data_IF_091649057380
#
_entry.id   IF_091649057380
#
_cell.length_a   1.000
_cell.length_b   1.000
_cell.length_c   1.000
_cell.angle_alpha   90.00
_cell.angle_beta   90.00
_cell.angle_gamma   90.00
#
_symmetry.space_group_name_H-M   'P 1'
#
loop_
_entity.id
_entity.type
_entity.pdbx_description
1 polymer ?
#
# COMPACT_ATOMS: atom_id res chain seq x y z
N UNK A 1 -5.00 29.65 -25.06
CA UNK A 1 -3.37 30.46 -24.08
C UNK A 1 -2.82 29.59 -24.44
N UNK A 2 -1.39 29.03 -24.40
CA UNK A 2 -0.30 28.37 -24.55
C UNK A 2 0.09 28.33 -23.66
N UNK A 3 -0.04 28.85 -22.52
CA UNK A 3 0.33 29.08 -21.39
C UNK A 3 -0.63 28.76 -20.36
N UNK A 4 -1.65 28.38 -20.83
CA UNK A 4 -3.12 27.51 -19.84
C UNK A 4 -2.69 26.34 -19.31
N UNK A 5 -2.67 26.19 -17.57
CA UNK A 5 -2.13 25.00 -16.73
C UNK A 5 -3.73 24.43 -16.75
N UNK A 6 -3.38 22.94 -17.83
CA UNK A 6 -4.77 22.18 -17.12
C UNK A 6 -5.05 21.45 -16.35
N UNK A 7 -5.80 21.19 -15.45
CA UNK A 7 -6.25 20.42 -14.61
C UNK A 7 -7.45 19.48 -14.97
N UNK A 8 -6.63 18.19 -15.37
CA UNK A 8 -8.44 16.98 -14.92
C UNK A 8 -8.89 16.95 -13.28
N UNK A 9 -10.15 16.43 -13.21
CA UNK A 9 -10.95 15.78 -12.01
C UNK A 9 -11.74 14.60 -12.38
N UNK A 10 -12.12 14.05 -11.21
CA UNK A 10 -12.95 13.07 -11.71
C UNK A 10 -13.31 12.79 -10.42
N UNK A 11 -14.31 11.55 -9.91
CA UNK A 11 -14.57 10.72 -8.92
C UNK A 11 -15.18 9.57 -9.61
N UNK A 12 -14.62 8.27 -8.66
CA UNK A 12 -15.18 6.80 -9.16
C UNK A 12 -13.89 6.50 -10.76
N UNK A 13 -14.73 5.72 -11.75
CA UNK A 13 -14.30 5.72 -12.75
C UNK A 13 -13.76 7.08 -13.78
N UNK A 14 -15.07 7.99 -13.26
CA UNK A 14 -14.67 9.15 -13.92
C UNK A 14 -13.18 9.70 -13.57
N UNK A 15 -12.79 9.54 -12.17
CA UNK A 15 -11.44 10.01 -11.89
C UNK A 15 -10.32 8.73 -12.98
N UNK A 16 -10.30 7.57 -12.96
CA UNK A 16 -9.46 6.84 -14.03
C UNK A 16 -9.10 7.72 -15.21
N UNK A 17 -10.59 7.63 -15.60
CA UNK A 17 -10.57 8.49 -17.13
C UNK A 17 -10.04 9.85 -17.54
N UNK A 18 -10.14 11.00 -16.11
CA UNK A 18 -9.55 11.94 -16.02
C UNK A 18 -7.68 11.60 -15.78
N UNK A 19 -7.89 11.20 -15.14
CA UNK A 19 -6.36 10.70 -14.51
C UNK A 19 -5.64 10.11 -16.12
N UNK A 20 -5.92 9.12 -16.53
CA UNK A 20 -5.71 8.46 -18.40
C UNK A 20 -5.58 10.09 -19.23
N UNK A 21 -6.39 10.72 -19.30
CA UNK A 21 -6.71 11.80 -20.19
C UNK A 21 -5.61 12.77 -19.74
N UNK A 22 -5.03 13.11 -18.63
CA UNK A 22 -4.12 13.97 -18.00
C UNK A 22 -2.60 13.49 -18.30
N UNK A 23 -2.40 12.33 -18.10
CA UNK A 23 -1.19 11.39 -18.26
C UNK A 23 -1.42 11.47 -19.81
N UNK A 24 -1.90 11.30 -20.97
CA UNK A 24 -1.56 11.40 -22.57
C UNK A 24 -1.44 12.64 -22.73
N UNK A 25 -2.06 13.59 -22.25
CA UNK A 25 -2.04 15.28 -22.46
C UNK A 25 -1.27 15.77 -21.86
N UNK A 26 -0.45 15.41 -20.51
CA UNK A 26 0.64 16.07 -20.30
C UNK A 26 -0.13 17.22 -19.17
N UNK A 27 -1.50 17.45 -18.63
CA UNK A 27 -1.61 17.70 -17.98
C UNK A 27 -1.73 17.04 -16.67
N UNK A 28 -2.35 18.32 -15.74
CA UNK A 28 -2.66 17.93 -14.08
C UNK A 28 -3.62 17.18 -13.88
N UNK A 29 -3.48 16.76 -12.83
CA UNK A 29 -4.49 15.33 -12.38
C UNK A 29 -5.11 15.56 -11.03
N UNK A 30 -6.43 15.88 -10.37
CA UNK A 30 -6.78 15.84 -9.48
C UNK A 30 -8.14 15.05 -8.98
N UNK A 31 -8.23 14.02 -8.62
CA UNK A 31 -9.24 13.10 -7.96
C UNK A 31 -9.43 12.59 -6.99
N UNK A 32 -10.47 12.10 -6.99
CA UNK A 32 -11.24 10.86 -5.74
C UNK A 32 -11.44 9.86 -5.76
N UNK A 33 -11.20 8.60 -5.19
CA UNK A 33 -11.71 7.46 -5.20
C UNK A 33 -11.44 6.33 -6.45
N UNK A 34 -10.82 7.12 -7.39
CA UNK A 34 -10.74 6.22 -8.52
C UNK A 34 -9.94 4.88 -8.66
N UNK A 35 -10.40 3.86 -9.39
CA UNK A 35 -9.40 2.76 -9.31
C UNK A 35 -8.08 3.09 -9.98
N UNK A 36 -7.13 2.39 -10.06
CA UNK A 36 -6.07 2.41 -10.11
C UNK A 36 -6.02 2.50 -11.85
N UNK A 37 -5.16 2.89 -12.62
CA UNK A 37 -4.84 2.52 -14.26
C UNK A 37 -3.98 1.57 -14.96
N UNK A 38 -3.40 1.34 -13.92
CA UNK A 38 -1.71 0.52 -14.40
C UNK A 38 -2.16 -0.78 -15.57
N UNK A 39 -3.75 -1.51 -15.48
CA UNK A 39 -3.50 -2.72 -16.56
C UNK A 39 -4.17 -1.72 -18.15
N UNK A 40 -4.21 -0.32 -18.27
CA UNK A 40 -4.37 0.40 -19.90
C UNK A 40 -3.56 1.37 -19.91
N UNK A 41 -2.08 1.38 -18.96
CA UNK A 41 -0.89 1.80 -19.21
C UNK A 41 0.22 1.53 -19.35
N UNK A 42 1.42 1.71 -20.03
CA UNK A 42 3.14 1.29 -20.13
C UNK A 42 3.69 1.04 -18.89
N UNK A 43 4.45 0.27 -18.56
CA UNK A 43 5.57 0.25 -17.40
C UNK A 43 6.36 1.81 -17.11
N UNK A 44 6.79 2.01 -18.42
CA UNK A 44 7.31 4.09 -18.98
C UNK A 44 6.02 4.85 -18.48
N UNK A 45 5.31 4.94 -18.37
CA UNK A 45 3.76 5.48 -18.27
C UNK A 45 3.69 5.49 -16.38
N UNK A 46 4.12 4.65 -15.74
CA UNK A 46 4.15 4.08 -14.52
C UNK A 46 4.93 4.69 -14.07
N UNK A 47 6.42 4.79 -14.41
CA UNK A 47 7.39 4.92 -14.02
C UNK A 47 7.53 6.67 -14.07
N UNK A 48 7.00 7.09 -15.19
CA UNK A 48 6.75 8.44 -15.32
C UNK A 48 6.02 9.49 -14.14
N UNK A 49 4.46 8.66 -13.93
CA UNK A 49 3.61 8.77 -13.07
C UNK A 49 4.05 8.94 -11.68
N UNK A 50 4.77 7.87 -11.75
CA UNK A 50 5.86 8.06 -9.71
C UNK A 50 6.46 9.21 -9.73
N UNK A 51 7.29 9.35 -10.74
CA UNK A 51 8.46 10.08 -10.80
C UNK A 51 8.27 11.95 -10.72
N UNK A 52 6.36 12.33 -10.99
CA UNK A 52 5.64 13.25 -10.94
C UNK A 52 4.46 13.11 -10.13
N UNK A 53 4.76 13.09 -8.73
CA UNK A 53 3.74 12.94 -7.71
C UNK A 53 2.95 13.94 -7.95
N UNK A 54 3.27 15.31 -7.88
CA UNK A 54 3.29 17.06 -7.85
C UNK A 54 1.47 17.23 -9.14
N UNK A 55 2.13 16.23 -10.06
CA UNK A 55 1.21 16.30 -11.05
C UNK A 55 0.35 15.24 -11.11
N UNK A 56 0.11 14.05 -10.82
CA UNK A 56 -0.83 13.26 -10.87
C UNK A 56 -1.14 12.86 -9.24
N UNK A 57 -2.76 13.42 -8.57
CA UNK A 57 -3.21 13.17 -7.18
C UNK A 57 -4.53 12.53 -7.22
N UNK A 58 -4.51 11.14 -6.75
CA UNK A 58 -5.67 10.40 -6.56
C UNK A 58 -6.32 9.93 -5.04
N UNK A 59 -6.78 11.15 -4.61
CA UNK A 59 -6.70 11.16 -3.24
C UNK A 59 -8.60 9.91 -2.82
N UNK A 60 -7.51 8.90 -1.83
CA UNK A 60 -8.78 7.45 -1.80
C UNK A 60 -9.28 7.73 -0.17
N UNK A 61 -10.30 7.16 -0.29
CA UNK A 61 -10.70 7.06 1.45
C UNK A 61 -9.97 5.46 1.85
N UNK A 62 -8.88 5.01 2.40
CA UNK A 62 -8.61 3.67 2.56
C UNK A 62 -9.91 3.08 2.69
N UNK A 63 -11.29 3.11 3.46
CA UNK A 63 -12.41 2.57 3.83
C UNK A 63 -13.01 2.17 2.54
N UNK A 64 -12.63 2.45 1.23
CA UNK A 64 -13.24 2.33 -0.25
C UNK A 64 -12.93 1.12 -0.32
N UNK A 65 -12.65 -0.15 -0.29
CA UNK A 65 -12.16 -1.29 -0.27
C UNK A 65 -12.95 -1.80 -1.78
N UNK A 66 -14.11 -1.69 -2.00
CA UNK A 66 -14.91 -2.72 -3.25
C UNK A 66 -14.87 -1.57 -4.72
N UNK A 67 -14.72 -0.63 -4.38
CA UNK A 67 -14.92 0.04 -5.78
C UNK A 67 -13.31 1.16 -5.84
N UNK A 68 -12.78 2.34 -4.65
CA UNK A 68 -11.66 2.70 -5.35
C UNK A 68 -10.28 1.94 -5.27
N UNK A 69 -10.38 1.18 -4.48
CA UNK A 69 -9.16 0.80 -3.85
C UNK A 69 -8.78 -1.26 -4.19
N UNK A 70 -10.46 -1.00 -5.51
CA UNK A 70 -10.04 -2.75 -5.98
C UNK A 70 -8.32 -3.24 -6.97
N UNK A 71 -8.18 -2.37 -7.50
CA UNK A 71 -7.14 -2.16 -8.08
C UNK A 71 -5.48 -2.08 -7.97
N UNK A 72 -5.72 -2.05 -6.61
CA UNK A 72 -4.63 -1.43 -5.57
C UNK A 72 -4.28 -0.08 -5.97
N UNK A 73 -2.67 0.04 -6.08
CA UNK A 73 -1.98 1.53 -6.26
C UNK A 73 -0.35 0.91 -6.88
N UNK A 74 -0.93 0.38 -7.94
CA UNK A 74 0.43 0.22 -8.45
C UNK A 74 1.09 1.52 -9.76
N UNK A 75 0.35 2.04 -9.84
CA UNK A 75 0.69 3.57 -10.45
C UNK A 75 1.31 4.82 -9.67
N UNK A 76 1.17 4.41 -8.06
CA UNK A 76 1.62 5.06 -7.37
C UNK A 76 1.01 6.58 -7.06
N UNK A 77 0.05 6.72 -7.50
CA UNK A 77 -0.73 8.33 -7.52
C UNK A 77 -1.63 8.26 -6.37
N UNK A 78 -2.01 7.28 -5.76
CA UNK A 78 -3.00 7.14 -4.44
C UNK A 78 -2.30 8.10 -3.36
N UNK A 79 -3.06 9.11 -2.94
CA UNK A 79 -3.09 9.81 -1.85
C UNK A 79 -4.52 9.48 -0.51
N UNK A 80 -3.89 8.58 0.45
CA UNK A 80 -4.73 7.80 1.51
C UNK A 80 -5.63 8.77 2.33
N UNK A 81 -6.62 8.87 2.33
CA UNK A 81 -7.11 10.12 2.97
C UNK A 81 -8.24 9.55 4.10
N UNK A 82 -7.57 9.52 5.59
CA UNK A 82 -8.92 9.50 6.79
C UNK A 82 -10.30 10.00 6.72
N UNK A 83 -11.02 10.07 6.02
CA UNK A 83 -12.16 10.64 5.98
C UNK A 83 -13.50 10.96 7.13
N UNK A 84 -13.12 10.04 7.95
CA UNK A 84 -14.15 9.32 8.30
C UNK A 84 -13.61 8.72 9.82
N UNK A 85 -14.03 8.25 10.80
CA UNK A 85 -13.98 7.53 12.32
C UNK A 85 -14.26 6.10 11.86
N UNK A 86 -15.66 6.08 10.72
CA UNK A 86 -15.74 4.89 10.70
C UNK A 86 -14.86 4.17 9.40
N UNK A 87 -15.03 2.56 10.16
CA UNK A 87 -14.01 1.73 9.65
C UNK A 87 -14.68 0.27 8.62
N UNK A 88 -15.32 0.72 7.59
CA UNK A 88 -15.78 -0.80 6.79
C UNK A 88 -15.63 -1.99 6.89
N UNK A 89 -14.51 -2.43 7.56
CA UNK A 89 -14.10 -3.98 7.62
C UNK A 89 -14.53 -4.27 9.00
N UNK A 90 -14.42 -3.45 10.09
CA UNK A 90 -15.17 -3.55 11.24
C UNK A 90 -16.70 -4.12 11.34
N UNK A 91 -17.18 -2.59 10.44
CA UNK A 91 -18.65 -2.84 10.19
C UNK A 91 -19.28 -4.20 9.26
N UNK A 92 -18.28 -4.83 8.15
CA UNK A 92 -18.84 -5.84 7.44
C UNK A 92 -18.44 -7.38 7.68
N UNK A 93 -17.38 -7.45 8.87
CA UNK A 93 -16.97 -8.25 9.86
C UNK A 93 -18.03 -8.69 10.72
N UNK A 94 -18.99 -7.46 11.21
CA UNK A 94 -20.17 -6.72 12.50
C UNK A 94 -21.10 -7.73 11.42
N UNK A 95 -21.57 -7.60 9.85
CA UNK A 95 -22.51 -7.75 9.04
C UNK A 95 -22.21 -9.64 9.34
N UNK A 96 -20.78 -9.96 8.77
CA UNK A 96 -20.65 -11.17 8.41
C UNK A 96 -20.97 -12.05 9.86
N UNK A 97 -20.56 -11.58 10.97
CA UNK A 97 -20.58 -12.43 12.08
C UNK A 97 -22.07 -12.74 12.46
N UNK A 98 -22.92 -11.81 12.11
CA UNK A 98 -24.50 -11.44 12.86
C UNK A 98 -25.36 -12.92 12.22
N UNK A 99 -25.49 -13.47 12.94
CA UNK A 99 -26.09 -14.75 12.63
C UNK A 99 -27.89 -15.00 12.24
N UNK A 100 -28.12 -13.77 12.96
CA UNK A 100 -29.66 -13.23 12.33
C UNK A 100 -29.57 -12.85 10.84
N UNK A 101 -29.29 -12.25 10.09
CA UNK A 101 -28.90 -12.58 8.48
C UNK A 101 -28.83 -13.52 8.13
N UNK A 102 -29.62 -14.07 6.58
CA UNK A 102 -29.12 -15.01 5.61
C UNK A 102 -27.64 -14.42 4.88
N UNK A 103 -27.12 -15.72 4.10
CA UNK A 103 -26.16 -15.20 3.35
C UNK A 103 -26.26 -14.35 2.37
N UNK A 104 -27.67 -13.55 1.70
CA UNK A 104 -27.88 -12.74 0.49
C UNK A 104 -28.42 -11.38 1.05
N UNK A 105 -29.02 -11.16 2.45
CA UNK A 105 -28.68 -10.27 3.53
C UNK A 105 -27.09 -9.98 3.58
N UNK A 106 -26.63 -10.68 4.12
CA UNK A 106 -24.99 -9.97 4.68
C UNK A 106 -24.14 -9.31 3.39
N UNK A 107 -24.23 -10.23 2.18
CA UNK A 107 -23.72 -9.81 0.91
C UNK A 107 -24.59 -8.35 0.11
N UNK A 108 -25.73 -7.85 0.42
CA UNK A 108 -26.37 -6.75 0.02
C UNK A 108 -26.18 -6.04 1.06
N UNK A 109 -25.96 -6.35 2.04
CA UNK A 109 -25.63 -4.91 3.52
C UNK A 109 -23.96 -4.72 3.41
N UNK A 110 -23.24 -5.69 3.21
CA UNK A 110 -21.77 -4.94 2.53
C UNK A 110 -21.77 -4.55 1.36
N UNK A 111 -22.68 -4.74 0.77
CA UNK A 111 -22.70 -4.13 -1.13
C UNK A 111 -22.86 -2.47 -0.52
N UNK A 112 -23.80 -2.43 0.05
CA UNK A 112 -24.46 -1.10 0.42
C UNK A 112 -23.27 0.03 1.41
N UNK A 113 -22.60 -1.16 2.21
CA UNK A 113 -21.23 -0.44 2.61
C UNK A 113 -20.13 0.21 1.70
N UNK A 114 -20.18 -0.36 0.55
CA UNK A 114 -19.01 0.00 -0.64
C UNK A 114 -19.64 0.94 -1.09
N UNK A 115 -20.48 1.49 -1.53
CA UNK A 115 -21.33 2.89 -1.71
C UNK A 115 -21.83 3.82 -0.69
N UNK A 116 -21.74 3.69 0.56
CA UNK A 116 -21.15 4.82 1.73
C UNK A 116 -19.78 5.22 1.65
N UNK A 117 -18.89 4.04 2.03
CA UNK A 117 -17.01 4.66 1.87
C UNK A 117 -16.57 4.94 0.42
N UNK A 118 -17.32 4.69 -0.88
CA UNK A 118 -17.13 5.59 -1.88
C UNK A 118 -18.05 6.65 -2.62
N UNK A 119 -18.58 6.85 -1.67
CA UNK A 119 -19.48 7.98 -2.06
C UNK A 119 -18.47 9.35 -2.10
N UNK A 120 -18.65 10.64 -2.74
CA UNK A 120 -18.14 11.69 -3.23
C UNK A 120 -18.89 12.37 -1.53
N UNK A 121 -19.62 12.29 -0.74
CA UNK A 121 -19.97 12.82 -0.12
C UNK A 121 -18.96 12.41 1.41
N UNK A 122 -18.10 11.82 1.41
CA UNK A 122 -17.29 11.51 2.45
C UNK A 122 -16.12 12.59 2.51
N UNK A 123 -16.46 13.07 1.39
CA UNK A 123 -14.85 14.35 1.78
C UNK A 123 -15.49 15.77 2.05
N UNK A 124 -14.51 15.91 3.17
CA UNK A 124 -14.34 17.61 3.90
C UNK A 124 -13.82 18.31 3.12
N UNK A 125 -13.91 19.67 3.24
CA UNK A 125 -12.84 20.63 2.74
C UNK A 125 -13.18 21.71 3.98
N UNK A 126 -12.19 22.23 4.54
CA UNK A 126 -12.45 23.64 4.89
C UNK A 126 -12.89 24.82 4.28
N UNK A 127 -13.17 26.10 5.21
CA UNK A 127 -13.83 27.04 4.64
C UNK A 127 -12.78 27.69 3.88
N UNK A 128 -11.96 27.24 3.22
CA UNK A 128 -11.14 27.69 1.96
C UNK A 128 -10.73 27.01 1.10
N UNK A 129 -11.86 25.92 0.97
CA UNK A 129 -11.61 24.63 0.14
C UNK A 129 -10.54 23.73 0.32
N UNK A 130 -10.05 23.85 0.80
CA UNK A 130 -8.90 22.70 1.23
C UNK A 130 -9.56 21.52 1.95
N UNK A 131 -8.98 20.23 1.10
CA UNK A 131 -9.28 19.12 2.13
C UNK A 131 -8.31 19.12 3.08
N UNK A 132 -9.24 18.45 3.81
CA UNK A 132 -9.06 17.75 5.58
C UNK A 132 -9.32 16.66 5.39
N UNK A 133 -8.63 15.82 6.66
CA UNK A 133 -8.96 14.38 7.23
C UNK A 133 -9.98 14.59 8.28
N UNK A 134 -10.13 13.03 8.96
CA UNK A 134 -11.34 13.09 9.87
C UNK A 134 -10.60 14.01 11.11
N UNK A 135 -9.76 14.78 11.40
CA UNK A 135 -9.41 15.17 12.22
C UNK A 135 -9.29 17.21 12.03
N UNK A 136 -9.82 17.34 10.77
CA UNK A 136 -9.72 18.27 10.45
C UNK A 136 -8.46 19.26 10.10
N UNK A 137 -7.24 18.34 9.94
CA UNK A 137 -5.80 18.58 9.61
C UNK A 137 -5.73 19.02 8.10
N UNK A 138 -5.56 19.25 7.22
CA UNK A 138 -5.18 19.96 5.95
C UNK A 138 -4.52 18.54 5.24
N UNK A 139 -4.96 18.08 4.33
CA UNK A 139 -4.25 16.89 3.68
C UNK A 139 -3.05 17.54 3.01
N UNK A 140 -1.55 16.94 2.80
CA UNK A 140 -0.78 17.90 2.01
C UNK A 140 -0.38 16.79 1.47
N UNK A 141 0.39 17.09 0.29
CA UNK A 141 0.65 15.99 -0.88
C UNK A 141 1.49 15.27 -0.35
N UNK A 142 2.44 15.52 0.77
CA UNK A 142 3.51 14.69 1.83
C UNK A 142 2.63 13.27 2.52
N UNK A 143 1.19 13.39 2.01
CA UNK A 143 0.27 12.37 3.45
C UNK A 143 0.33 10.81 2.51
N UNK A 144 1.50 10.56 1.57
CA UNK A 144 1.51 9.04 0.94
C UNK A 144 2.04 8.07 1.97
N UNK A 145 1.32 7.81 3.23
CA UNK A 145 1.44 6.64 4.11
C UNK A 145 0.55 5.18 3.68
N UNK A 146 1.85 4.87 2.87
CA UNK A 146 1.65 3.87 2.56
C UNK A 146 1.16 2.53 3.81
N UNK A 147 1.63 3.14 4.91
CA UNK A 147 1.48 2.28 5.98
C UNK A 147 -0.14 1.53 5.86
N UNK A 148 -0.68 2.59 6.27
CA UNK A 148 -2.17 2.07 6.10
C UNK A 148 -2.93 1.19 5.26
N UNK A 149 -1.93 0.90 3.80
CA UNK A 149 -2.58 -0.30 2.66
C UNK A 149 -2.51 -1.70 3.16
N UNK A 150 -1.42 -1.12 4.12
CA UNK A 150 -0.76 -2.81 3.65
C UNK A 150 -1.98 -3.39 5.33
N UNK A 151 -2.11 -2.72 6.08
CA UNK A 151 -3.30 -2.99 7.28
C UNK A 151 -4.46 -3.12 6.58
N UNK A 152 -5.55 -2.32 5.75
CA UNK A 152 -6.21 -2.23 4.93
C UNK A 152 -6.35 -3.85 3.73
N UNK A 153 -5.02 -4.05 3.53
CA UNK A 153 -4.80 -4.94 2.60
C UNK A 153 -5.47 -6.71 3.70
N UNK A 154 -4.37 -6.50 4.80
CA UNK A 154 -4.87 -7.65 5.24
C UNK A 154 -6.04 -7.75 6.32
N UNK A 155 -6.49 -6.50 6.78
CA UNK A 155 -8.10 -6.54 7.13
C UNK A 155 -8.66 -7.04 5.88
N UNK A 156 -8.56 -6.46 4.75
CA UNK A 156 -9.90 -7.46 3.47
C UNK A 156 -9.73 -8.12 3.50
N UNK A 157 -8.39 -9.16 3.23
CA UNK A 157 -8.53 -10.52 3.53
C UNK A 157 -8.87 -11.46 4.53
N UNK A 158 -8.43 -10.74 5.68
CA UNK A 158 -9.65 -11.54 7.19
C UNK A 158 -11.48 -11.19 6.71
N UNK A 159 -11.50 -10.32 6.21
CA UNK A 159 -12.96 -9.88 5.87
C UNK A 159 -13.71 -11.26 4.86
N UNK A 160 -12.21 -12.00 3.82
CA UNK A 160 -12.80 -12.97 2.98
C UNK A 160 -12.70 -14.47 4.03
N UNK A 161 -12.27 -14.58 5.24
CA UNK A 161 -11.70 -15.53 6.47
C UNK A 161 -13.18 -15.40 6.77
N UNK A 162 -13.28 -14.20 7.17
CA UNK A 162 -15.12 -14.24 7.68
C UNK A 162 -16.10 -14.84 7.06
N UNK A 163 -15.96 -14.11 5.70
CA UNK A 163 -17.19 -15.14 4.54
C UNK A 163 -17.08 -16.05 4.64
N UNK A 164 -15.71 -16.61 4.41
CA UNK A 164 -15.71 -18.19 4.36
C UNK A 164 -16.39 -19.01 5.45
N UNK A 165 -15.70 -18.09 6.80
CA UNK A 165 -16.07 -18.94 8.33
C UNK A 165 -17.73 -18.79 8.39
N UNK A 166 -18.42 -17.97 7.80
CA UNK A 166 -19.85 -18.39 7.93
C UNK A 166 -20.46 -18.76 6.70
N UNK A 167 -20.18 -18.84 5.83
CA UNK A 167 -20.64 -19.84 4.58
C UNK A 167 -20.46 -21.08 4.91
N UNK A 168 -19.76 -21.93 5.47
CA UNK A 168 -19.29 -22.93 6.80
C UNK A 168 -20.40 -23.52 7.64
N UNK A 169 -20.24 -22.33 8.33
CA UNK A 169 -20.79 -22.25 9.82
C UNK A 169 -22.07 -22.53 9.27
N UNK A 170 -22.89 -21.75 8.06
CA UNK A 170 -24.20 -21.92 7.69
C UNK A 170 -24.66 -22.90 7.24
N UNK A 171 -23.55 -23.71 6.05
CA UNK A 171 -24.02 -24.81 5.13
C UNK A 171 -24.39 -26.54 6.20
N UNK A 172 -23.46 -26.23 7.30
CA UNK A 172 -23.47 -27.77 8.02
C UNK A 172 -24.12 -28.09 9.38
N UNK A 173 -24.42 -26.69 9.88
CA UNK A 173 -24.44 -26.93 11.61
C UNK A 173 -23.41 -26.83 12.19
N UNK A 174 -22.57 -26.35 11.88
CA UNK A 174 -21.19 -26.33 13.14
C UNK A 174 -20.24 -26.19 12.15
N UNK A 175 -18.86 -26.22 12.15
CA UNK A 175 -17.48 -26.59 10.59
C UNK A 175 -17.05 -28.03 11.48
N UNK A 176 -17.10 -28.49 10.50
CA UNK A 176 -16.36 -30.35 10.55
C UNK A 176 -14.66 -29.66 10.77
N UNK A 177 -14.27 -30.53 11.39
CA UNK A 177 -12.80 -30.78 11.74
C UNK A 177 -12.16 -30.23 10.41
N UNK A 178 -12.49 -31.05 9.22
CA UNK A 178 -11.50 -30.26 8.11
C UNK A 178 -12.15 -28.99 7.56
N UNK A 179 -13.37 -28.48 7.83
CA UNK A 179 -13.40 -27.49 7.60
C UNK A 179 -12.65 -26.27 8.37
N UNK A 180 -12.43 -27.07 9.72
CA UNK A 180 -11.84 -25.96 10.63
C UNK A 180 -10.02 -25.66 10.20
N UNK A 181 -9.29 -27.08 9.88
CA UNK A 181 -8.27 -27.13 9.50
C UNK A 181 -7.89 -26.35 8.22
N UNK A 182 -8.87 -26.32 7.19
CA UNK A 182 -9.21 -25.09 6.01
C UNK A 182 -9.23 -23.58 6.65
N UNK A 183 -10.02 -23.42 7.30
CA UNK A 183 -10.05 -21.80 7.89
C UNK A 183 -8.64 -21.45 8.58
N UNK A 184 -8.06 -22.40 9.77
CA UNK A 184 -6.58 -21.97 10.37
C UNK A 184 -5.70 -22.12 8.97
N UNK A 185 -5.39 -22.74 8.06
CA UNK A 185 -4.46 -22.77 7.08
C UNK A 185 -4.90 -21.30 5.97
N UNK A 186 -6.05 -20.95 6.14
CA UNK A 186 -6.39 -19.52 5.11
C UNK A 186 -5.95 -18.52 6.34
N UNK A 187 -6.31 -18.38 7.55
CA UNK A 187 -5.54 -17.76 8.52
C UNK A 187 -4.07 -17.40 8.58
N UNK A 188 -3.55 -18.76 8.65
CA UNK A 188 -2.54 -18.49 8.60
C UNK A 188 -1.38 -18.03 7.62
N UNK A 189 -1.92 -18.35 6.39
CA UNK A 189 -1.71 -18.13 5.01
C UNK A 189 -1.70 -16.68 4.91
N UNK A 190 -2.59 -15.80 5.68
CA UNK A 190 -2.70 -14.55 5.24
C UNK A 190 -1.82 -13.72 6.22
N UNK A 191 -1.45 -14.05 7.40
CA UNK A 191 -0.68 -13.88 8.05
C UNK A 191 0.81 -13.68 7.87
N UNK A 192 1.06 -14.89 6.88
CA UNK A 192 2.25 -14.85 6.51
C UNK A 192 2.56 -14.07 5.07
N UNK A 193 1.54 -14.07 4.69
CA UNK A 193 1.32 -12.72 3.11
C UNK A 193 1.62 -11.20 3.69
N UNK A 194 1.01 -10.99 4.93
CA UNK A 194 0.68 -9.52 5.44
C UNK A 194 2.59 -9.37 5.91
N UNK A 195 3.12 -10.23 6.48
CA UNK A 195 4.32 -10.39 7.10
C UNK A 195 5.39 -9.90 5.93
N UNK A 196 5.43 -10.50 5.20
CA UNK A 196 6.09 -10.30 3.51
C UNK A 196 5.95 -8.64 2.81
N UNK A 197 4.53 -8.42 2.76
CA UNK A 197 4.08 -7.57 2.41
C UNK A 197 4.69 -6.20 2.95
N UNK A 198 4.48 -6.14 4.25
CA UNK A 198 5.04 -5.20 5.41
C UNK A 198 7.17 -4.75 5.26
N UNK A 199 7.57 -6.14 5.10
CA UNK A 199 8.72 -6.40 5.08
C UNK A 199 9.38 -5.49 3.71
N UNK A 200 8.16 -5.68 2.64
CA UNK A 200 8.91 -5.34 1.13
C UNK A 200 8.19 -3.92 0.89
N UNK A 201 7.19 -3.22 1.60
CA UNK A 201 7.00 -2.25 1.99
C UNK A 201 7.79 -1.29 2.48
N UNK A 202 8.60 -1.51 4.04
CA UNK A 202 9.36 -1.16 4.63
C UNK A 202 10.71 -1.04 4.10
N UNK A 203 11.38 -1.80 3.24
CA UNK A 203 12.17 -1.84 2.38
C UNK A 203 12.35 -1.10 1.20
N UNK A 204 11.31 -0.72 0.73
CA UNK A 204 10.86 0.08 -0.32
C UNK A 204 11.18 1.97 0.49
N UNK A 205 10.20 1.90 1.39
CA UNK A 205 9.99 3.28 2.30
C UNK A 205 12.09 3.28 2.67
N UNK A 206 12.77 2.28 3.16
CA UNK A 206 14.10 3.22 3.14
C UNK A 206 14.83 3.10 1.93
N UNK A 207 14.16 2.53 0.98
CA UNK A 207 15.28 2.72 -0.35
C UNK A 207 15.11 4.16 -0.93
N UNK A 208 13.87 5.08 -0.42
CA UNK A 208 13.44 5.91 -0.86
C UNK A 208 14.23 7.56 0.17
N UNK A 209 14.00 7.29 1.14
CA UNK A 209 14.76 7.81 2.51
C UNK A 209 16.38 7.70 2.07
N UNK A 210 16.56 6.43 1.79
CA UNK A 210 18.06 6.27 1.21
C UNK A 210 18.51 7.42 0.30
N UNK A 211 17.54 7.50 -0.86
CA UNK A 211 17.80 8.60 -1.98
C UNK A 211 17.51 9.47 -1.71
N UNK A 212 16.78 10.19 -0.80
CA UNK A 212 16.42 11.80 0.15
C UNK A 212 17.74 11.79 0.74
N UNK A 213 18.02 11.24 1.45
CA UNK A 213 19.19 11.56 2.48
C UNK A 213 20.83 11.53 1.56
N UNK A 214 20.93 10.94 0.64
CA UNK A 214 22.47 11.28 -0.07
C UNK A 214 21.86 12.37 -1.33
N UNK A 215 20.68 12.99 -1.78
CA UNK A 215 20.39 14.26 -2.29
C UNK A 215 20.54 15.22 -1.64
N UNK A 216 19.96 14.91 -0.17
CA UNK A 216 20.32 16.34 0.96
C UNK A 216 22.02 16.22 1.12
N UNK A 217 22.66 15.42 1.40
CA UNK A 217 24.06 15.36 1.54
C UNK A 217 24.94 15.88 0.15
N UNK A 218 24.27 15.60 -0.64
CA UNK A 218 25.10 16.24 -1.87
C UNK A 218 24.64 18.04 -1.79
N UNK A 219 23.44 18.46 -2.10
CA UNK A 219 23.28 19.57 -1.67
C UNK A 219 23.87 20.11 -0.79
N UNK A 220 24.08 19.90 0.54
CA UNK A 220 24.67 19.94 1.87
C UNK A 220 26.33 20.69 1.50
N UNK A 221 26.99 19.86 1.09
CA UNK A 221 28.17 19.45 0.18
C UNK A 221 28.83 20.57 -0.96
N UNK A 222 27.55 20.22 -1.64
CA UNK A 222 28.01 21.64 -2.51
C UNK A 222 27.52 23.42 -2.70
N UNK A 223 26.72 23.63 -1.15
CA UNK A 223 26.29 25.17 -0.42
C UNK A 223 27.67 24.65 0.37
N UNK A 224 27.95 24.04 1.18
CA UNK A 224 29.38 24.84 1.84
C UNK A 224 30.44 24.78 1.48
N UNK A 225 30.56 24.30 -0.41
CA UNK A 225 31.50 24.81 -1.09
C UNK A 225 31.67 26.30 -1.69
N UNK A 226 30.43 26.80 -1.44
CA UNK A 226 29.66 27.73 -2.08
C UNK A 226 30.58 29.49 -1.73
N UNK A 227 30.87 30.07 -2.95
CA UNK A 227 32.00 31.15 -2.45
C UNK A 227 31.88 32.26 -1.70
N UNK A 228 30.53 32.69 -1.40
CA UNK A 228 29.98 33.08 -0.61
C UNK A 228 30.65 34.04 0.69
N UNK A 229 31.84 33.25 1.21
CA UNK A 229 32.41 33.53 2.46
C UNK A 229 33.93 33.90 1.98
N UNK A 230 34.46 33.58 0.45
CA UNK A 230 36.20 33.57 0.44
C UNK A 230 36.05 34.01 -1.26
N UNK A 231 36.07 35.44 -1.01
CA UNK A 231 35.68 35.90 -2.46
C UNK A 231 37.15 36.41 -3.58
N UNK A 232 38.28 35.64 -2.44
CA UNK A 232 39.65 36.07 -3.02
C UNK A 232 40.32 34.39 -3.59
N UNK A 233 39.64 33.53 -3.56
CA UNK A 233 40.34 32.47 -3.23
C UNK A 233 39.37 31.60 -4.82
N UNK A 234 40.69 30.97 -5.09
CA UNK A 234 39.85 30.76 -6.66
C UNK A 234 39.10 28.95 -6.21
N UNK A 235 38.31 28.03 -7.50
CA UNK A 235 37.50 27.31 -6.96
C UNK A 235 38.44 26.14 -6.93
N UNK A 236 39.71 25.87 -7.25
CA UNK A 236 41.03 24.72 -6.99
C UNK A 236 41.02 25.13 -5.58
N UNK A 237 41.67 26.20 -4.83
CA UNK A 237 42.28 26.66 -3.64
C UNK A 237 41.46 26.15 -2.90
N UNK A 238 39.87 26.59 -3.00
CA UNK A 238 38.99 25.96 -2.08
C UNK A 238 38.98 24.70 -1.85
N UNK A 239 38.25 23.69 -3.10
CA UNK A 239 38.60 22.37 -3.04
C UNK A 239 39.27 22.16 -2.65
N UNK A 240 40.96 22.23 -2.57
CA UNK A 240 42.21 22.08 -1.47
C UNK A 240 42.35 22.02 -0.01
N UNK A 241 41.81 23.03 0.46
CA UNK A 241 41.50 23.88 1.75
C UNK A 241 40.12 22.68 1.96
N UNK A 242 39.23 22.79 1.65
CA UNK A 242 38.09 21.39 1.90
C UNK A 242 38.73 20.17 1.99
N UNK A 243 39.59 19.68 1.31
CA UNK A 243 40.16 18.39 1.33
C UNK A 243 41.48 18.43 2.22
N UNK A 244 41.87 19.24 2.62
CA UNK A 244 42.95 19.48 4.01
C UNK A 244 42.28 19.46 4.99
N UNK A 245 41.02 19.73 4.71
CA UNK A 245 40.19 19.92 6.42
C UNK A 245 39.57 18.72 6.19
N UNK A 246 39.68 17.70 5.96
CA UNK A 246 39.10 16.50 5.65
C UNK A 246 37.98 16.26 4.91
N UNK A 247 37.17 17.10 4.12
CA UNK A 247 35.97 17.78 4.05
C UNK A 247 35.69 17.17 2.27
N UNK A 248 35.38 16.02 1.90
CA UNK A 248 35.52 15.36 0.59
C UNK A 248 34.32 14.92 1.01
N UNK A 249 33.75 14.98 -0.67
CA UNK A 249 32.55 14.52 -1.06
C UNK A 249 32.14 12.74 -0.33
N UNK A 250 33.54 12.07 -0.63
CA UNK A 250 33.67 10.57 0.08
C UNK A 250 33.39 10.72 1.66
N UNK A 251 33.95 11.68 2.26
CA UNK A 251 33.50 12.40 3.93
C UNK A 251 32.31 12.33 4.14
N UNK A 252 31.36 12.98 3.13
CA UNK A 252 30.05 13.66 3.78
C UNK A 252 29.20 12.95 2.88
N UNK A 253 29.14 12.87 1.80
CA UNK A 253 27.97 12.02 1.09
C UNK A 253 28.40 9.76 0.90
N UNK A 254 29.52 9.99 0.86
CA UNK A 254 30.35 8.83 0.74
C UNK A 254 29.82 8.14 2.30
N UNK A 255 30.11 8.69 3.27
CA UNK A 255 29.91 8.19 4.33
C UNK A 255 28.42 8.09 5.11
N UNK A 256 27.37 9.01 4.20
CA UNK A 256 25.96 9.18 4.34
C UNK A 256 25.34 7.96 3.46
N UNK A 257 25.44 7.60 2.11
CA UNK A 257 25.49 6.50 1.52
C UNK A 257 25.35 5.25 1.82
N UNK A 258 26.82 4.66 2.35
CA UNK A 258 27.40 3.91 3.09
C UNK A 258 26.78 3.03 4.39
N UNK A 259 26.66 4.19 5.30
CA UNK A 259 25.61 4.44 6.68
C UNK A 259 24.11 3.70 5.58
N UNK A 260 23.28 4.26 4.83
CA UNK A 260 22.05 4.00 4.64
C UNK A 260 21.88 3.11 3.42
N UNK A 261 23.19 2.85 2.88
CA UNK A 261 23.29 1.04 2.27
C UNK A 261 23.30 0.01 2.96
N UNK A 262 23.60 0.32 4.15
CA UNK A 262 23.88 -0.73 5.53
C UNK A 262 22.33 -1.16 5.77
N UNK A 263 21.51 -0.28 5.95
CA UNK A 263 20.56 -0.24 6.23
C UNK A 263 19.04 -0.46 5.33
N UNK A 264 19.90 -0.75 4.25
CA UNK A 264 18.71 -1.31 3.11
C UNK A 264 19.26 -2.63 3.09
N UNK A 265 20.20 -2.52 3.08
CA UNK A 265 21.02 -4.23 2.82
C UNK A 265 20.26 -5.33 4.37
N UNK A 266 20.00 -4.83 5.93
CA UNK A 266 19.56 -5.01 6.68
C UNK A 266 18.43 -5.62 6.44
N UNK A 267 17.44 -4.54 5.71
CA UNK A 267 15.47 -4.79 5.78
C UNK A 267 15.35 -5.94 4.24
N UNK A 268 16.82 -5.48 3.28
CA UNK A 268 16.53 -6.83 2.36
C UNK A 268 16.82 -8.42 3.13
N UNK A 269 17.94 -8.28 3.87
CA UNK A 269 17.85 -9.95 4.44
C UNK A 269 16.81 -10.06 5.48
N UNK A 270 15.89 -9.21 6.21
CA UNK A 270 14.76 -9.74 7.11
C UNK A 270 13.24 -9.65 5.90
N UNK A 271 13.28 -8.81 4.79
CA UNK A 271 12.83 -9.36 4.08
C UNK A 271 12.72 -10.93 3.46
N UNK A 272 13.89 -11.11 3.20
CA UNK A 272 14.24 -12.83 2.64
C UNK A 272 14.08 -13.40 3.79
N UNK A 273 14.27 -12.92 5.36
CA UNK A 273 13.34 -13.79 6.17
C UNK A 273 12.22 -14.62 6.35
N UNK A 274 11.71 -13.50 6.32
CA UNK A 274 10.12 -13.18 5.79
C UNK A 274 9.04 -13.63 4.58
N UNK A 275 10.06 -13.80 3.31
CA UNK A 275 9.32 -14.88 2.29
C UNK A 275 9.72 -16.03 2.82
N UNK A 276 10.95 -16.80 3.85
CA UNK A 276 11.05 -18.13 4.06
C UNK A 276 10.51 -19.07 5.01
N UNK A 277 9.95 -17.56 5.69
CA UNK A 277 8.97 -18.01 6.95
C UNK A 277 7.51 -18.17 6.23
N UNK A 278 7.51 -17.30 5.34
CA UNK A 278 6.04 -18.02 4.16
C UNK A 278 5.61 -19.36 3.58
N UNK A 279 6.96 -19.45 3.17
CA UNK A 279 7.09 -20.77 2.53
C UNK A 279 7.35 -22.00 3.47
N UNK A 280 7.43 -21.90 4.54
CA UNK A 280 7.47 -22.69 5.57
C UNK A 280 6.16 -23.36 6.30
N UNK A 281 5.45 -21.69 6.42
CA UNK A 281 4.11 -21.97 6.65
C UNK A 281 3.02 -22.62 5.76
N UNK A 282 3.66 -22.29 4.57
CA UNK A 282 2.74 -23.26 3.03
C UNK A 282 2.83 -24.50 3.06
N UNK A 283 4.69 -24.84 3.36
CA UNK A 283 4.86 -26.38 3.28
C UNK A 283 4.28 -26.75 4.63
N UNK A 284 3.74 -26.26 5.71
CA UNK A 284 3.96 -26.91 6.44
C UNK A 284 2.32 -27.36 6.77
N UNK A 285 1.48 -26.11 5.78
CA UNK A 285 -0.10 -26.49 5.61
C UNK A 285 0.12 -27.24 4.27
N UNK A 286 0.15 -27.52 3.26
CA UNK A 286 0.82 -28.69 2.43
C UNK A 286 0.80 -29.64 3.06
N UNK A 287 1.50 -29.83 4.21
CA UNK A 287 1.94 -31.36 4.51
C UNK A 287 0.28 -32.16 5.61
N UNK A 288 0.11 -30.91 6.16
CA UNK A 288 -1.00 -30.70 7.09
C UNK A 288 -2.34 -31.33 5.93
N UNK A 289 -2.48 -30.86 4.65
CA UNK A 289 -3.51 -31.59 4.27
C UNK A 289 -3.56 -32.62 3.33
N UNK A 290 -2.43 -32.51 3.10
CA UNK A 290 -1.96 -34.10 2.85
C UNK A 290 -2.47 -35.23 3.48
N UNK A 291 -1.56 -35.44 5.00
CA UNK A 291 -1.91 -36.24 5.94
C UNK A 291 -3.30 -35.90 6.10
N UNK A 292 -4.06 -35.17 6.31
CA UNK A 292 -5.57 -35.49 6.24
C UNK A 292 -6.54 -36.08 4.97
N UNK A 293 -6.12 -35.59 4.17
CA UNK A 293 -6.50 -36.73 2.75
C UNK A 293 -6.38 -38.17 2.86
N UNK A 294 -4.71 -38.29 3.19
CA UNK A 294 -4.35 -40.08 3.30
C UNK A 294 -5.18 -40.64 4.28
N UNK A 295 -5.58 -40.11 5.18
CA UNK A 295 -6.24 -40.69 6.65
C UNK A 295 -7.85 -40.67 6.13
N UNK A 296 -8.13 -39.88 5.26
CA UNK A 296 -9.77 -39.99 4.73
C UNK A 296 -9.84 -41.26 3.66
N UNK A 297 -8.55 -41.40 3.16
CA UNK A 297 -8.12 -42.08 2.63
C UNK A 297 -8.34 -43.77 2.90
N UNK A 298 -7.70 -43.97 3.90
CA UNK A 298 -7.53 -44.93 4.67
C UNK A 298 -9.07 -45.40 4.88
N UNK A 299 -9.61 -43.98 5.55
CA UNK A 299 -10.90 -44.56 6.34
C UNK A 299 -12.03 -44.98 5.42
N UNK A 300 -11.83 -44.83 4.23
CA UNK A 300 -13.56 -44.51 3.45
C UNK A 300 -12.74 -46.24 2.73
N UNK A 301 -11.68 -46.34 2.89
CA UNK A 301 -11.18 -48.33 2.48
C UNK A 301 -11.40 -48.74 3.76
N UNK A 302 -11.39 -48.50 4.75
CA UNK A 302 -11.74 -49.52 6.22
C UNK A 302 -13.20 -49.46 6.04
N UNK A 303 -14.16 -48.40 5.81
CA UNK A 303 -15.16 -48.88 5.57
C UNK A 303 -15.74 -49.48 4.27
N UNK A 304 -15.26 -49.50 3.59
CA UNK A 304 -15.25 -50.46 2.27
C UNK A 304 -15.73 -51.97 2.26
N UNK A 305 -14.59 -52.28 3.66
CA UNK A 305 -14.39 -53.46 3.77
C UNK A 305 -15.03 -54.06 4.58
N UNK A 306 -16.26 -53.07 5.99
CA UNK A 306 -17.01 -53.87 6.67
C UNK A 306 -18.61 -53.39 6.36
#
# INVERSE_FOLDING_TARGET
>A
NPNAIITTNGHSLGESMALYTALKMGWNNVGFNGPDIHNIISEEEIAYMQAHPEQFRNFRNPNDLILGNILGNKTGVAIYVNVTDARFIDEAIGILQDKSLSWKEKADKIYSLGDKYHSYKTWQFNDKGQLIDENGNIVTNNARGNRNILLLETKARMMRYYGLKSLLTESGGGLSSNEQIFLDSEQATIAAESLVSSAQQTLDQIKIEKQKGVEEAEALFETTKSPFMVSSLSPYEIEEAFADGGVTNDSIVGDVESSLEKKVQQASQLLDEMARLKEQIASGINKKLEEDTALAGEFNQWRSLN
#
